data_IF_549527236510
#
_entry.id   IF_549527236510
#
_cell.length_a   1.000
_cell.length_b   1.000
_cell.length_c   1.000
_cell.angle_alpha   90.00
_cell.angle_beta   90.00
_cell.angle_gamma   90.00
#
_symmetry.space_group_name_H-M   'P 1'
#
loop_
_entity.id
_entity.type
_entity.pdbx_description
1 polymer ?
#
# COMPACT_ATOMS: atom_id res chain seq x y z
N UNK A 1 9.68 -8.29 -13.35
CA UNK A 1 8.57 -8.89 -12.72
C UNK A 1 7.91 -8.33 -13.92
N UNK A 2 7.58 -9.11 -14.53
CA UNK A 2 6.08 -8.57 -15.56
C UNK A 2 4.95 -8.70 -15.11
N UNK A 3 4.60 -7.85 -15.54
CA UNK A 3 2.75 -7.41 -14.69
C UNK A 3 1.56 -7.60 -16.02
N UNK A 4 2.23 -7.46 -17.24
CA UNK A 4 1.39 -7.93 -18.58
C UNK A 4 1.46 -9.20 -18.59
N UNK A 5 0.38 -10.14 -17.81
CA UNK A 5 0.63 -11.89 -18.36
C UNK A 5 -1.14 -11.83 -18.73
N UNK A 6 -1.15 -12.68 -19.84
CA UNK A 6 -2.37 -13.16 -20.35
C UNK A 6 -3.14 -13.86 -19.44
N UNK A 7 -4.30 -14.19 -19.88
CA UNK A 7 -5.46 -14.76 -18.66
C UNK A 7 -4.90 -15.96 -18.99
N UNK A 8 -4.33 -16.93 -19.88
CA UNK A 8 -4.39 -18.51 -19.83
C UNK A 8 -2.93 -18.62 -18.50
N UNK A 9 -2.25 -17.77 -19.13
CA UNK A 9 -0.65 -17.76 -18.14
C UNK A 9 -1.38 -17.05 -17.03
N UNK A 10 -2.24 -16.46 -16.17
CA UNK A 10 -2.57 -15.91 -15.31
C UNK A 10 -3.56 -16.98 -14.59
N UNK A 11 -4.44 -17.75 -14.97
CA UNK A 11 -5.02 -19.08 -14.81
C UNK A 11 -3.92 -19.63 -14.02
N UNK A 12 -3.43 -20.35 -15.06
CA UNK A 12 -2.04 -21.35 -14.92
C UNK A 12 -1.28 -21.29 -13.83
N UNK A 13 -0.75 -19.83 -13.44
CA UNK A 13 0.06 -19.23 -12.39
C UNK A 13 -0.91 -19.59 -11.18
N UNK A 14 -2.09 -18.84 -11.19
CA UNK A 14 -2.56 -19.05 -9.93
C UNK A 14 -3.14 -20.35 -9.40
N UNK A 15 -3.33 -21.67 -10.54
CA UNK A 15 -3.18 -22.40 -10.21
C UNK A 15 -1.90 -23.29 -9.94
N UNK A 16 -0.77 -23.35 -10.15
CA UNK A 16 -0.04 -23.63 -9.81
C UNK A 16 0.61 -22.82 -8.46
N UNK A 17 1.05 -22.10 -8.11
CA UNK A 17 1.71 -21.35 -7.16
C UNK A 17 0.73 -20.16 -6.30
N UNK A 18 -1.20 -20.32 -6.55
CA UNK A 18 -1.93 -19.70 -5.97
C UNK A 18 -1.22 -18.14 -5.20
N UNK A 19 -0.93 -17.63 -6.22
CA UNK A 19 -0.47 -15.99 -5.91
C UNK A 19 -0.19 -15.56 -7.56
N UNK A 20 -0.77 -13.99 -8.03
CA UNK A 20 -0.15 -13.88 -9.67
C UNK A 20 -0.59 -12.28 -9.31
N UNK A 21 0.42 -11.42 -9.69
CA UNK A 21 0.11 -10.31 -9.85
C UNK A 21 -0.08 -9.66 -11.32
N UNK A 22 -0.85 -9.00 -11.80
CA UNK A 22 -1.31 -8.78 -13.08
C UNK A 22 -1.43 -6.90 -13.21
N UNK A 23 -0.62 -6.36 -14.38
CA UNK A 23 -1.85 -5.13 -14.72
C UNK A 23 -3.23 -5.07 -14.85
N UNK A 24 -3.63 -3.90 -15.48
CA UNK A 24 -4.73 -4.15 -15.76
C UNK A 24 -4.75 -4.28 -17.43
N UNK A 25 -5.33 -5.47 -17.72
CA UNK A 25 -4.98 -5.45 -19.51
C UNK A 25 -6.42 -4.66 -20.34
N UNK A 26 -6.19 -4.79 -22.03
CA UNK A 26 -6.93 -4.15 -22.61
C UNK A 26 -8.26 -5.30 -22.41
N UNK A 27 -8.22 -6.59 -22.32
CA UNK A 27 -9.16 -7.13 -22.52
C UNK A 27 -9.96 -7.15 -21.11
N UNK A 28 -9.11 -6.98 -19.55
CA UNK A 28 -10.07 -7.06 -18.73
C UNK A 28 -10.55 -5.68 -18.68
N UNK A 29 -12.10 -5.90 -18.54
CA UNK A 29 -12.91 -4.34 -18.09
C UNK A 29 -12.92 -3.29 -19.54
N UNK A 30 -12.69 -3.72 -20.10
CA UNK A 30 -12.39 -2.22 -21.60
C UNK A 30 -13.34 -1.24 -21.35
N UNK A 31 -14.30 -0.97 -20.81
CA UNK A 31 -15.53 -0.20 -20.20
C UNK A 31 -14.83 0.16 -19.39
N UNK A 32 -14.49 -0.09 -18.25
CA UNK A 32 -13.40 0.78 -17.40
C UNK A 32 -12.65 1.73 -17.66
N UNK A 33 -12.00 1.16 -18.37
CA UNK A 33 -10.64 1.81 -19.05
C UNK A 33 -10.75 3.42 -19.78
N UNK A 34 -12.08 3.50 -20.54
CA UNK A 34 -12.40 4.41 -21.01
C UNK A 34 -13.51 5.29 -20.26
N UNK A 35 -14.27 4.50 -19.32
CA UNK A 35 -14.95 5.45 -18.44
C UNK A 35 -13.89 6.22 -17.08
N UNK A 36 -12.76 5.57 -17.24
CA UNK A 36 -11.87 6.03 -16.01
C UNK A 36 -11.29 7.48 -16.73
N UNK A 37 -11.09 7.22 -18.17
CA UNK A 37 -9.52 8.16 -18.78
C UNK A 37 -10.75 9.48 -18.92
N UNK A 38 -12.10 9.10 -18.71
CA UNK A 38 -13.05 10.63 -19.01
C UNK A 38 -12.93 11.26 -17.92
N UNK A 39 -13.15 10.13 -16.36
CA UNK A 39 -13.18 10.73 -15.06
C UNK A 39 -12.24 11.53 -14.84
N UNK A 40 -11.12 11.50 -15.32
CA UNK A 40 -9.55 12.19 -14.70
C UNK A 40 -9.72 13.57 -15.52
N UNK A 41 -10.95 14.22 -16.42
CA UNK A 41 -10.46 15.17 -17.26
C UNK A 41 -12.31 16.20 -17.06
N UNK A 42 -13.11 15.29 -16.20
CA UNK A 42 -14.49 15.70 -16.31
C UNK A 42 -14.23 16.18 -14.46
N UNK A 43 -13.76 16.21 -13.62
CA UNK A 43 -13.29 16.30 -12.26
C UNK A 43 -14.61 15.54 -11.55
N UNK A 44 -14.94 14.40 -12.17
CA UNK A 44 -15.48 13.26 -11.28
C UNK A 44 -15.09 12.17 -10.63
N UNK A 45 -13.62 12.47 -10.40
CA UNK A 45 -12.48 11.41 -9.85
C UNK A 45 -13.33 10.97 -8.30
N UNK A 46 -13.63 11.84 -7.44
CA UNK A 46 -14.53 11.81 -6.15
C UNK A 46 -15.60 11.29 -5.75
N UNK A 47 -16.34 10.41 -6.76
CA UNK A 47 -17.62 10.63 -7.19
C UNK A 47 -17.74 8.71 -6.40
N UNK A 48 -18.23 8.28 -5.39
CA UNK A 48 -18.35 7.28 -4.43
C UNK A 48 -18.88 6.47 -5.66
N UNK A 49 -19.66 6.32 -6.28
CA UNK A 49 -20.57 5.05 -7.25
C UNK A 49 -20.00 5.48 -8.18
N UNK A 50 -19.13 5.75 -9.08
CA UNK A 50 -17.72 5.79 -10.05
C UNK A 50 -16.81 5.22 -9.53
N UNK A 51 -16.59 5.58 -8.38
CA UNK A 51 -15.15 4.66 -7.53
C UNK A 51 -15.60 3.32 -7.41
N UNK A 52 -17.13 3.00 -6.71
CA UNK A 52 -17.16 1.21 -6.70
C UNK A 52 -17.93 1.01 -7.73
N UNK A 53 -18.08 1.24 -8.82
CA UNK A 53 -18.77 0.73 -9.98
C UNK A 53 -17.41 0.48 -10.43
N UNK A 54 -15.79 0.93 -10.83
CA UNK A 54 -14.30 1.26 -11.51
C UNK A 54 -13.93 -0.30 -10.46
N UNK A 55 -14.22 -0.45 -9.11
CA UNK A 55 -13.35 -1.30 -8.36
C UNK A 55 -13.72 -2.58 -8.84
N UNK A 56 -15.25 -2.98 -8.53
CA UNK A 56 -15.77 -3.92 -8.81
C UNK A 56 -16.18 -4.25 -9.89
N UNK A 57 -16.40 -4.16 -10.98
CA UNK A 57 -16.34 -4.43 -12.32
C UNK A 57 -14.99 -5.35 -12.87
N UNK A 58 -13.83 -4.73 -12.61
CA UNK A 58 -12.85 -5.61 -12.57
C UNK A 58 -12.68 -6.69 -11.37
N UNK A 59 -12.64 -6.49 -10.55
CA UNK A 59 -13.03 -7.89 -9.46
C UNK A 59 -13.77 -8.73 -9.97
N UNK A 60 -14.98 -8.63 -10.43
CA UNK A 60 -16.29 -9.31 -11.11
C UNK A 60 -15.55 -9.84 -12.43
N UNK A 61 -14.71 -9.05 -12.69
CA UNK A 61 -14.68 -9.21 -14.42
C UNK A 61 -13.44 -10.35 -14.05
N UNK A 62 -12.76 -10.80 -13.15
CA UNK A 62 -11.05 -11.19 -12.81
C UNK A 62 -12.06 -12.93 -12.26
N UNK A 63 -13.40 -13.23 -12.14
CA UNK A 63 -14.01 -14.12 -11.68
C UNK A 63 -13.64 -14.45 -10.27
N UNK A 64 -13.24 -13.56 -9.18
CA UNK A 64 -13.20 -13.60 -7.99
C UNK A 64 -14.68 -14.08 -7.47
N UNK A 65 -14.38 -15.09 -6.41
CA UNK A 65 -15.34 -15.91 -5.40
C UNK A 65 -15.93 -15.32 -4.46
N UNK A 66 -14.76 -14.53 -3.77
CA UNK A 66 -14.76 -13.70 -2.62
C UNK A 66 -13.82 -12.55 -2.88
N UNK A 67 -14.75 -11.52 -2.32
CA UNK A 67 -13.76 -10.22 -2.96
C UNK A 67 -13.58 -9.25 -1.29
N UNK A 68 -12.10 -9.00 -1.02
CA UNK A 68 -11.68 -8.35 0.81
C UNK A 68 -11.44 -7.23 -0.09
N UNK A 69 -11.77 -6.11 0.37
CA UNK A 69 -11.41 -4.61 -0.04
C UNK A 69 -10.51 -4.16 1.41
N UNK A 70 -9.85 -3.23 0.81
CA UNK A 70 -9.31 -2.12 1.88
C UNK A 70 -9.80 -1.08 1.54
N UNK A 71 -10.79 -0.38 2.29
CA UNK A 71 -11.18 1.44 1.95
C UNK A 71 -10.08 2.07 2.75
N UNK A 72 -9.36 2.59 2.48
CA UNK A 72 -8.81 3.63 2.83
C UNK A 72 -9.36 5.03 3.16
N UNK A 73 -9.33 5.79 4.39
CA UNK A 73 -9.68 7.24 4.76
C UNK A 73 -7.95 8.38 5.25
N UNK A 74 -8.62 9.64 5.09
CA UNK A 74 -7.03 10.23 6.01
C UNK A 74 -7.22 11.00 4.84
N UNK A 75 -5.56 11.43 5.38
CA UNK A 75 -4.66 12.61 4.37
C UNK A 75 -4.16 11.98 3.01
N UNK A 76 -3.80 11.13 3.19
CA UNK A 76 -3.26 9.73 1.86
C UNK A 76 -4.11 8.96 0.87
N UNK A 77 -5.49 9.40 1.75
CA UNK A 77 -6.86 8.20 0.71
C UNK A 77 -7.70 9.56 -0.24
N UNK A 78 -8.30 9.37 -0.70
CA UNK A 78 -8.96 9.54 -1.56
C UNK A 78 -10.47 9.60 -0.99
N UNK A 79 -11.03 9.17 -0.01
CA UNK A 79 -11.60 9.48 1.07
C UNK A 79 -10.86 10.10 2.54
N UNK A 80 -11.59 11.55 2.87
CA UNK A 80 -10.91 12.17 3.47
C UNK A 80 -11.06 12.27 4.91
N UNK A 81 -12.55 11.04 5.13
CA UNK A 81 -13.41 10.71 6.31
C UNK A 81 -13.86 9.70 6.46
N UNK A 82 -13.93 9.34 7.48
CA UNK A 82 -13.95 7.83 7.81
C UNK A 82 -15.79 7.35 7.56
N UNK A 83 -16.17 8.54 7.31
CA UNK A 83 -17.87 8.20 7.32
C UNK A 83 -18.05 7.97 5.15
N UNK A 84 -17.36 8.88 4.97
CA UNK A 84 -17.08 8.65 3.16
C UNK A 84 -16.55 7.15 3.06
N UNK A 85 -15.85 6.79 3.76
CA UNK A 85 -15.01 5.36 3.57
C UNK A 85 -15.97 4.46 3.83
N UNK A 86 -16.38 4.47 4.96
CA UNK A 86 -18.15 3.22 4.95
C UNK A 86 -18.84 3.24 3.80
N UNK A 87 -18.80 4.87 3.65
CA UNK A 87 -20.70 5.29 3.00
C UNK A 87 -19.37 3.97 0.89
N UNK A 88 -18.51 4.60 1.06
CA UNK A 88 -17.75 3.69 -0.65
C UNK A 88 -17.99 2.14 -0.26
N UNK A 89 -17.35 1.74 0.90
CA UNK A 89 -17.43 0.41 1.43
C UNK A 89 -18.70 -0.22 1.34
N UNK A 90 -19.65 0.00 2.20
CA UNK A 90 -21.48 -0.16 1.86
C UNK A 90 -21.84 -0.01 0.56
N UNK A 91 -21.74 0.52 -0.33
CA UNK A 91 -21.64 0.60 -1.75
C UNK A 91 -20.95 -0.52 -2.85
N UNK A 92 -19.97 -0.40 -1.85
CA UNK A 92 -18.99 -1.79 -3.12
C UNK A 92 -19.26 -3.45 -2.66
N UNK A 93 -19.35 -3.55 -0.94
CA UNK A 93 -20.72 -4.62 -0.34
C UNK A 93 -21.36 -5.21 -1.06
N UNK A 94 -22.56 -4.05 -1.32
CA UNK A 94 -23.79 -4.21 -1.88
C UNK A 94 -23.86 -4.50 -3.20
N UNK A 95 -22.53 -4.27 -3.76
CA UNK A 95 -22.50 -4.41 -5.22
C UNK A 95 -22.17 -5.82 -5.08
N UNK A 96 -21.52 -6.41 -4.47
CA UNK A 96 -20.76 -7.95 -4.88
C UNK A 96 -22.33 -8.59 -3.91
N UNK A 97 -22.94 -8.63 -3.01
CA UNK A 97 -24.05 -8.99 -2.90
C UNK A 97 -25.28 -9.17 -3.72
N UNK A 98 -25.30 -8.56 -4.66
CA UNK A 98 -26.26 -8.42 -5.80
C UNK A 98 -25.69 -9.31 -6.57
N UNK A 99 -24.92 -9.33 -6.32
CA UNK A 99 -23.75 -10.66 -7.43
C UNK A 99 -23.70 -11.89 -6.94
N UNK A 100 -24.38 -12.05 -5.84
CA UNK A 100 -23.60 -13.32 -5.12
C UNK A 100 -22.49 -13.91 -4.62
N UNK A 101 -21.44 -12.65 -4.58
CA UNK A 101 -20.00 -12.70 -3.78
C UNK A 101 -19.60 -12.14 -2.80
N UNK A 102 -19.15 -13.31 -1.71
CA UNK A 102 -18.85 -12.61 -0.62
C UNK A 102 -18.24 -11.62 -0.68
N UNK A 103 -18.30 -10.55 -0.14
CA UNK A 103 -17.79 -8.73 -0.19
C UNK A 103 -17.56 -8.39 1.28
N UNK A 104 -16.46 -8.14 1.63
CA UNK A 104 -15.89 -7.56 2.78
C UNK A 104 -15.22 -6.40 2.66
N UNK A 105 -15.29 -5.50 3.65
CA UNK A 105 -14.50 -4.71 3.52
C UNK A 105 -13.74 -4.21 4.87
N UNK A 106 -12.53 -4.01 5.05
CA UNK A 106 -11.65 -3.04 5.79
C UNK A 106 -11.48 -1.93 5.80
N UNK A 107 -12.07 -1.04 6.92
CA UNK A 107 -11.24 0.32 6.95
C UNK A 107 -10.47 0.53 7.64
N UNK A 108 -9.74 1.42 6.73
CA UNK A 108 -8.39 1.42 7.61
C UNK A 108 -7.98 2.70 7.55
N UNK A 109 -6.87 3.72 8.09
CA UNK A 109 -6.41 5.37 8.42
C UNK A 109 -5.43 4.98 7.49
N UNK A 110 -5.40 6.14 7.16
CA UNK A 110 -3.81 6.33 6.11
C UNK A 110 -3.56 8.14 6.03
N UNK A 111 -3.95 8.73 7.41
CA UNK A 111 -3.93 10.12 7.79
C UNK A 111 -2.02 10.27 8.30
N UNK A 112 -1.15 8.81 7.44
CA UNK A 112 0.17 9.01 7.69
C UNK A 112 0.67 7.54 7.03
N UNK A 113 1.63 7.47 6.00
CA UNK A 113 1.96 6.41 5.74
C UNK A 113 2.10 5.05 5.90
N UNK A 114 1.73 3.76 6.05
CA UNK A 114 1.60 2.66 6.34
C UNK A 114 3.05 2.38 6.18
N UNK A 115 3.68 1.79 7.16
CA UNK A 115 4.91 1.22 7.24
C UNK A 115 5.76 2.48 7.34
N UNK A 116 7.15 2.60 7.40
CA UNK A 116 8.55 3.05 7.17
C UNK A 116 8.73 3.89 6.15
N UNK A 117 8.98 3.26 4.74
CA UNK A 117 9.18 3.12 3.85
C UNK A 117 8.51 3.92 2.44
N UNK A 118 8.35 5.10 1.98
CA UNK A 118 7.76 5.58 0.64
C UNK A 118 8.64 6.03 -0.80
N UNK A 119 8.60 5.03 -1.50
CA UNK A 119 9.44 4.77 -2.40
C UNK A 119 9.25 3.36 -3.49
N UNK A 120 9.57 2.97 -4.55
CA UNK A 120 9.48 1.52 -4.90
C UNK A 120 10.33 0.69 -4.55
N UNK A 121 11.16 0.29 -4.54
CA UNK A 121 12.40 -0.31 -4.00
C UNK A 121 12.11 -0.25 -2.61
N UNK A 122 12.31 0.96 -1.92
CA UNK A 122 12.23 1.17 -0.50
C UNK A 122 11.04 -0.19 0.06
N UNK A 123 9.93 0.09 -0.63
CA UNK A 123 8.44 -0.56 0.00
C UNK A 123 8.87 -1.93 -0.34
N UNK A 124 9.36 -2.46 -1.30
CA UNK A 124 9.43 -3.80 -1.62
C UNK A 124 10.80 -4.23 -0.91
N UNK A 125 11.50 -3.48 -0.44
CA UNK A 125 12.30 -4.14 0.85
C UNK A 125 12.03 -4.19 1.88
N UNK A 126 11.32 -3.02 2.43
CA UNK A 126 10.02 -3.47 3.69
C UNK A 126 9.25 -4.54 3.60
N UNK A 127 8.64 -4.50 2.51
CA UNK A 127 7.85 -6.17 2.48
C UNK A 127 8.59 -7.29 2.56
N UNK A 128 9.67 -7.09 2.08
CA UNK A 128 10.57 -8.51 2.37
C UNK A 128 10.70 -8.54 4.01
N UNK A 129 11.06 -7.52 4.14
CA UNK A 129 11.65 -7.71 5.66
C UNK A 129 10.16 -7.90 6.56
N UNK A 130 9.05 -7.35 6.39
CA UNK A 130 7.94 -8.15 6.90
C UNK A 130 7.45 -9.81 6.90
N UNK A 131 8.14 -10.58 5.64
CA UNK A 131 7.71 -11.42 5.43
C UNK A 131 9.08 -12.25 5.89
N UNK A 132 10.08 -11.60 6.69
CA UNK A 132 11.13 -12.22 7.71
C UNK A 132 10.70 -11.74 8.85
N UNK A 133 9.62 -11.24 9.11
CA UNK A 133 9.59 -11.07 10.26
C UNK A 133 9.88 -9.83 11.37
N UNK A 134 10.32 -8.85 10.70
CA UNK A 134 11.48 -7.72 11.05
C UNK A 134 10.91 -6.50 10.63
N UNK A 135 9.44 -6.35 10.12
CA UNK A 135 9.16 -5.51 9.11
C UNK A 135 8.23 -4.52 10.52
N UNK A 136 7.50 -3.13 10.11
CA UNK A 136 6.75 -2.32 10.97
C UNK A 136 6.01 -2.86 11.13
N UNK A 137 5.45 -2.74 12.66
CA UNK A 137 4.15 -3.17 13.00
C UNK A 137 2.71 -2.89 12.68
N UNK A 138 2.74 -1.99 12.03
CA UNK A 138 1.87 -0.91 11.80
C UNK A 138 1.03 -1.94 9.92
N UNK A 139 2.18 -2.09 9.14
CA UNK A 139 1.99 -2.61 8.54
C UNK A 139 2.05 -4.33 8.49
N UNK A 140 2.67 -4.97 9.44
CA UNK A 140 2.17 -6.55 9.58
C UNK A 140 0.84 -6.62 10.27
N UNK A 141 0.29 -5.69 11.30
CA UNK A 141 -1.33 -5.69 11.79
C UNK A 141 -2.02 -5.56 10.35
N UNK A 142 -1.93 -4.57 9.54
CA UNK A 142 -2.61 -4.70 8.64
C UNK A 142 -2.71 -6.36 7.73
N UNK A 143 -1.74 -6.66 7.10
CA UNK A 143 -1.67 -7.71 6.64
C UNK A 143 -2.43 -8.92 7.34
N UNK A 144 -1.39 -8.52 8.74
CA UNK A 144 -2.69 -10.44 9.09
C UNK A 144 -4.10 -10.16 9.35
N UNK A 145 -4.92 -8.77 9.40
CA UNK A 145 -5.86 -8.48 9.69
C UNK A 145 -6.64 -9.31 8.54
N UNK A 146 -6.29 -8.43 7.18
CA UNK A 146 -6.55 -8.90 5.72
C UNK A 146 -6.23 -10.09 5.58
N UNK A 147 -4.96 -10.54 6.34
CA UNK A 147 -5.24 -12.03 5.63
C UNK A 147 -5.92 -13.34 6.38
N UNK A 148 -5.90 -12.61 7.87
CA UNK A 148 -6.99 -13.90 8.35
C UNK A 148 -8.65 -13.64 7.75
N UNK A 149 -9.08 -12.13 7.32
CA UNK A 149 -10.08 -12.23 6.56
C UNK A 149 -10.49 -13.28 5.90
N UNK A 150 -9.47 -12.90 4.85
CA UNK A 150 -9.36 -13.80 3.86
C UNK A 150 -9.23 -14.98 4.00
N UNK A 151 -8.32 -15.71 4.55
CA UNK A 151 -8.93 -17.26 5.31
C UNK A 151 -10.39 -17.92 6.00
N UNK A 152 -11.03 -17.16 7.02
CA UNK A 152 -12.06 -16.72 7.21
C UNK A 152 -13.21 -17.23 5.86
N UNK A 153 -13.14 -15.82 4.61
CA UNK A 153 -14.14 -15.89 3.60
C UNK A 153 -13.81 -17.11 3.00
N UNK A 154 -12.29 -17.57 2.99
CA UNK A 154 -12.03 -18.86 2.32
C UNK A 154 -12.24 -20.65 2.84
N UNK A 155 -12.59 -19.83 3.97
CA UNK A 155 -12.90 -21.40 4.99
C UNK A 155 -12.09 -22.11 5.11
N UNK A 156 -10.66 -21.39 5.52
CA UNK A 156 -9.85 -22.34 5.94
C UNK A 156 -9.17 -21.92 7.06
N UNK A 157 -10.30 -21.25 7.98
CA UNK A 157 -10.03 -21.19 9.35
C UNK A 157 -11.10 -21.10 9.98
N UNK A 158 -11.62 -21.40 11.31
CA UNK A 158 -12.90 -21.26 11.96
C UNK A 158 -13.50 -19.80 12.62
N UNK A 159 -11.67 -19.22 13.04
CA UNK A 159 -11.94 -18.76 13.78
C UNK A 159 -10.68 -17.34 13.40
N UNK A 160 -10.78 -16.29 13.74
CA UNK A 160 -10.15 -15.47 13.46
C UNK A 160 -8.58 -15.55 14.40
N UNK A 161 -8.70 -15.99 15.54
CA UNK A 161 -7.35 -16.27 16.07
C UNK A 161 -6.68 -17.69 15.37
N UNK A 162 -7.50 -18.88 14.73
CA UNK A 162 -6.56 -19.75 13.83
C UNK A 162 -5.98 -19.10 12.61
N UNK A 163 -6.84 -18.15 12.19
CA UNK A 163 -6.52 -17.42 11.19
C UNK A 163 -5.31 -16.78 11.01
N UNK A 164 -5.17 -15.98 12.20
CA UNK A 164 -3.51 -15.17 12.59
C UNK A 164 -2.40 -15.95 12.84
N UNK A 165 -3.14 -17.56 13.71
CA UNK A 165 -2.08 -18.13 13.87
C UNK A 165 -1.23 -18.45 12.43
N UNK A 166 -2.23 -19.11 11.80
CA UNK A 166 -1.89 -19.56 10.49
C UNK A 166 -0.91 -18.86 9.18
N UNK A 167 -1.19 -17.57 9.54
CA UNK A 167 -0.27 -16.57 8.82
C UNK A 167 1.19 -16.08 9.69
N UNK A 168 0.97 -15.59 10.64
CA UNK A 168 2.25 -15.78 12.23
C UNK A 168 3.02 -16.96 11.61
N UNK A 169 2.38 -18.33 11.55
CA UNK A 169 3.12 -19.81 10.88
C UNK A 169 3.94 -19.26 9.45
N UNK A 170 3.15 -19.11 8.99
CA UNK A 170 3.55 -18.69 7.50
C UNK A 170 4.87 -18.19 7.44
N UNK A 171 4.98 -16.78 7.90
CA UNK A 171 6.18 -16.03 7.86
C UNK A 171 6.97 -16.59 8.82
N UNK A 172 6.87 -16.94 10.05
CA UNK A 172 7.97 -17.34 11.28
C UNK A 172 8.66 -18.79 10.48
N UNK A 173 8.04 -19.35 8.97
CA UNK A 173 8.01 -20.79 8.82
C UNK A 173 9.34 -20.17 7.17
N UNK A 174 9.32 -18.71 7.08
CA UNK A 174 9.72 -18.50 5.38
C UNK A 174 9.01 -18.88 4.65
N UNK A 175 7.75 -19.41 4.88
CA UNK A 175 6.60 -20.06 3.45
C UNK A 175 6.59 -18.82 2.88
N UNK A 176 6.16 -17.71 3.34
CA UNK A 176 5.16 -16.41 3.09
C UNK A 176 6.56 -16.00 1.55
N UNK A 177 7.32 -15.79 2.70
CA UNK A 177 8.96 -15.27 1.79
C UNK A 177 8.81 -16.21 0.43
N UNK A 178 8.77 -17.51 0.72
CA UNK A 178 9.27 -18.69 -0.89
C UNK A 178 8.08 -17.95 -1.70
N UNK A 179 6.78 -17.96 -0.79
CA UNK A 179 5.72 -17.84 -1.98
C UNK A 179 6.27 -16.51 -2.96
N UNK A 180 6.50 -15.40 -2.30
CA UNK A 180 6.99 -14.13 -3.18
C UNK A 180 7.93 -14.65 -3.83
N UNK A 181 8.89 -14.82 -3.62
CA UNK A 181 9.92 -15.47 -4.83
C UNK A 181 9.66 -16.24 -6.06
N UNK A 182 8.67 -17.37 -5.31
CA UNK A 182 8.11 -18.21 -6.55
C UNK A 182 7.34 -17.89 -7.46
N UNK A 183 6.23 -16.59 -6.83
CA UNK A 183 5.39 -15.31 -8.02
C UNK A 183 6.68 -14.74 -9.34
N UNK A 184 7.65 -14.10 -8.22
CA UNK A 184 8.48 -13.17 -8.84
C UNK A 184 9.31 -13.80 -9.79
N UNK A 185 9.85 -15.11 -9.50
CA UNK A 185 10.17 -15.84 -10.74
C UNK A 185 9.33 -16.97 -11.44
N UNK A 186 8.14 -16.68 -11.40
CA UNK A 186 6.99 -17.03 -12.67
C UNK A 186 6.71 -16.43 -13.10
N UNK A 187 6.62 -15.13 -13.16
CA UNK A 187 6.53 -13.61 -13.60
C UNK A 187 7.56 -13.66 -14.27
N UNK A 188 9.01 -13.81 -14.65
CA UNK A 188 10.16 -13.62 -15.26
C UNK A 188 11.23 -12.75 -14.68
N UNK A 189 10.61 -12.60 -13.40
CA UNK A 189 11.79 -11.84 -12.83
C UNK A 189 12.69 -12.28 -11.99
N UNK A 190 13.74 -11.59 -11.32
CA UNK A 190 15.23 -12.35 -10.67
C UNK A 190 14.51 -12.31 -9.29
N UNK A 191 14.51 -13.28 -8.64
CA UNK A 191 14.55 -13.93 -7.45
C UNK A 191 15.26 -13.88 -6.34
N UNK A 192 16.34 -13.53 -7.31
CA UNK A 192 17.71 -13.12 -6.14
C UNK A 192 17.24 -11.72 -5.25
N UNK A 193 16.29 -10.72 -5.85
CA UNK A 193 16.40 -9.75 -5.48
C UNK A 193 15.24 -10.06 -3.73
N UNK A 194 14.63 -10.77 -3.71
CA UNK A 194 13.85 -11.39 -2.70
C UNK A 194 14.80 -12.04 -1.56
N UNK A 195 15.48 -12.62 -2.02
CA UNK A 195 16.53 -13.43 -1.01
C UNK A 195 17.72 -12.50 -0.74
N UNK A 196 17.76 -11.97 -1.35
CA UNK A 196 18.95 -11.10 -1.13
C UNK A 196 18.64 -9.16 -1.52
N UNK A 197 18.14 -8.89 -0.73
CA UNK A 197 17.76 -7.20 -0.40
C UNK A 197 18.48 -6.13 -1.35
N UNK A 198 19.56 -6.95 -0.66
CA UNK A 198 21.06 -5.83 -0.40
C UNK A 198 21.45 -5.76 -2.23
N UNK A 199 21.10 -6.49 -2.65
CA UNK A 199 21.21 -6.29 -4.76
C UNK A 199 20.54 -4.87 -5.09
N UNK A 200 19.41 -4.78 -4.60
CA UNK A 200 18.36 -3.63 -4.85
C UNK A 200 19.80 -1.95 -5.02
N UNK A 201 19.33 -1.48 -6.43
CA UNK A 201 20.03 -0.28 -6.52
C UNK A 201 19.76 0.51 -5.70
N UNK A 202 20.83 1.53 -4.20
CA UNK A 202 20.41 2.00 -3.79
C UNK A 202 20.90 3.69 -4.42
N UNK A 203 20.43 4.47 -3.94
CA UNK A 203 20.41 5.82 -4.56
C UNK A 203 21.65 6.30 -3.90
N UNK A 204 22.49 7.22 -5.11
CA UNK A 204 23.64 7.66 -5.24
C UNK A 204 23.98 8.91 -3.88
N UNK A 205 22.84 9.16 -2.98
CA UNK A 205 22.82 10.52 -1.81
C UNK A 205 21.81 9.79 -1.11
N UNK A 206 22.36 9.50 -0.16
CA UNK A 206 21.45 8.76 1.24
C UNK A 206 21.72 10.35 2.43
N UNK A 207 21.04 10.56 2.78
CA UNK A 207 20.92 12.03 4.25
C UNK A 207 19.70 11.46 5.32
N UNK A 208 19.80 12.31 6.12
CA UNK A 208 19.12 12.81 7.08
C UNK A 208 17.92 13.93 7.23
N UNK A 209 16.88 14.31 7.42
CA UNK A 209 16.07 15.42 7.30
C UNK A 209 15.92 15.61 8.84
N UNK A 210 16.28 16.30 9.73
CA UNK A 210 16.41 16.50 11.31
C UNK A 210 15.25 17.30 11.84
N UNK A 211 14.60 17.03 12.61
CA UNK A 211 13.64 17.86 13.57
C UNK A 211 13.99 19.31 13.97
N UNK A 212 13.35 20.22 13.17
CA UNK A 212 13.44 21.48 13.73
C UNK A 212 13.19 21.99 15.31
N UNK A 213 12.39 20.90 16.44
CA UNK A 213 12.02 21.09 17.61
C UNK A 213 11.94 19.69 18.36
N UNK A 214 11.95 19.97 19.22
CA UNK A 214 11.43 18.51 20.45
C UNK A 214 10.14 18.88 20.18
N UNK A 215 9.04 17.87 20.38
CA UNK A 215 7.90 17.52 20.52
C UNK A 215 7.51 16.18 20.04
N UNK A 216 6.21 15.83 20.42
CA UNK A 216 5.23 14.94 19.62
C UNK A 216 4.87 15.29 18.25
N UNK A 217 5.02 14.07 17.45
CA UNK A 217 4.29 14.28 15.84
C UNK A 217 3.30 14.33 16.42
N UNK A 218 2.27 15.61 15.85
CA UNK A 218 1.21 15.38 16.28
C UNK A 218 -0.02 15.34 14.75
N UNK A 219 0.78 15.32 13.30
CA UNK A 219 0.54 15.36 12.00
C UNK A 219 1.04 14.74 11.37
N UNK A 220 0.96 13.95 10.40
CA UNK A 220 1.94 13.85 9.32
C UNK A 220 1.38 13.59 8.13
N UNK A 221 1.43 14.37 7.45
CA UNK A 221 1.09 14.77 5.75
C UNK A 221 1.63 13.61 4.94
N UNK A 222 1.19 12.44 4.98
CA UNK A 222 1.34 11.52 4.19
C UNK A 222 0.91 11.85 2.21
N UNK A 223 -0.31 12.53 2.03
CA UNK A 223 -0.36 12.82 0.74
C UNK A 223 1.35 13.68 -0.16
N UNK A 224 1.92 14.29 1.25
CA UNK A 224 3.13 15.68 0.80
C UNK A 224 4.57 14.95 0.66
N UNK A 225 4.38 13.28 1.67
CA UNK A 225 5.52 12.88 1.72
C UNK A 225 5.31 12.11 0.05
N UNK A 226 4.52 11.40 0.11
CA UNK A 226 3.82 10.84 -1.30
C UNK A 226 4.40 11.63 -2.06
N UNK A 227 3.95 12.96 -2.42
CA UNK A 227 4.79 14.14 -3.49
C UNK A 227 5.83 14.15 -3.44
N UNK A 228 6.54 14.39 -2.09
CA UNK A 228 8.05 14.44 -2.19
C UNK A 228 8.97 13.29 -3.28
N UNK A 229 7.87 11.75 -2.79
CA UNK A 229 8.75 11.09 -2.75
C UNK A 229 8.78 11.12 -4.80
N UNK A 230 7.32 11.33 -5.07
CA UNK A 230 7.16 11.24 -6.76
C UNK A 230 8.22 12.47 -7.32
N UNK A 231 8.33 13.08 -6.83
CA UNK A 231 9.17 14.57 -7.36
C UNK A 231 10.65 13.95 -7.36
N UNK A 232 11.27 12.98 -6.61
CA UNK A 232 12.61 12.69 -6.39
C UNK A 232 12.84 11.93 -7.54
N UNK A 233 11.80 11.37 -8.16
CA UNK A 233 11.84 10.40 -9.33
C UNK A 233 11.09 9.18 -9.07
N UNK A 234 10.54 8.92 -8.13
CA UNK A 234 10.16 7.89 -7.41
C UNK A 234 8.68 7.69 -8.06
N UNK A 235 8.03 8.50 -8.52
CA UNK A 235 6.42 8.55 -9.33
C UNK A 235 6.60 9.61 -10.87
N UNK A 236 5.97 9.30 -11.49
CA UNK A 236 5.84 10.42 -12.70
C UNK A 236 4.88 11.14 -12.20
N UNK A 237 5.34 12.46 -13.14
CA UNK A 237 4.52 13.96 -12.83
C UNK A 237 4.12 13.84 -14.89
N UNK A 238 5.20 13.64 -15.44
CA UNK A 238 4.59 13.83 -16.54
C UNK A 238 4.47 12.13 -17.29
N UNK A 239 3.71 12.12 -18.27
CA UNK A 239 3.60 10.47 -19.22
C UNK A 239 5.20 9.39 -19.84
N UNK A 240 5.85 10.87 -20.23
CA UNK A 240 7.12 10.45 -20.16
C UNK A 240 8.15 10.43 -19.24
N UNK A 241 8.16 10.36 -18.06
CA UNK A 241 9.11 10.20 -17.02
C UNK A 241 9.53 8.92 -16.76
N UNK A 242 11.12 8.37 -17.14
CA UNK A 242 11.30 7.54 -16.39
C UNK A 242 11.35 7.48 -14.68
N UNK A 243 10.67 6.19 -13.95
CA UNK A 243 10.49 6.33 -12.37
C UNK A 243 11.91 5.50 -12.15
N UNK A 244 12.99 6.26 -11.08
CA UNK A 244 13.89 5.94 -10.68
C UNK A 244 13.25 5.14 -9.02
N UNK A 245 13.34 3.85 -9.44
CA UNK A 245 13.38 2.82 -8.46
C UNK A 245 14.10 2.69 -6.73
N UNK A 246 15.45 3.20 -6.85
CA UNK A 246 16.18 3.67 -5.68
C UNK A 246 15.83 4.89 -5.00
N UNK A 247 15.00 6.00 -5.49
CA UNK A 247 14.98 7.14 -4.69
C UNK A 247 13.63 6.78 -3.68
N UNK A 248 13.42 7.35 -2.87
CA UNK A 248 12.33 7.64 -2.37
C UNK A 248 12.63 8.46 -0.52
N UNK A 249 11.68 7.71 0.69
CA UNK A 249 11.73 8.36 1.76
C UNK A 249 11.94 6.74 2.87
N UNK A 250 12.43 7.27 4.28
CA UNK A 250 12.24 6.33 4.91
C UNK A 250 11.95 7.13 6.27
N UNK A 251 11.30 6.76 6.62
CA UNK A 251 10.41 7.84 8.01
C UNK A 251 11.12 6.80 9.59
N UNK A 252 11.32 8.10 10.42
CA UNK A 252 11.65 7.54 11.83
C UNK A 252 10.94 7.80 12.73
N UNK A 253 9.73 8.54 12.71
CA UNK A 253 8.81 9.17 13.59
C UNK A 253 7.36 9.09 12.40
N UNK A 254 6.72 9.00 13.40
CA UNK A 254 5.09 8.82 13.25
C UNK A 254 4.14 9.44 14.15
N UNK A 255 3.32 9.46 13.97
CA UNK A 255 2.06 10.56 14.32
C UNK A 255 1.78 9.15 15.86
N UNK A 256 1.80 9.98 16.95
CA UNK A 256 2.50 10.00 18.76
C UNK A 256 3.43 9.51 18.95
N UNK A 257 4.48 9.22 18.26
CA UNK A 257 5.97 9.68 18.73
C UNK A 257 6.65 10.64 19.15
N UNK A 258 7.24 10.68 20.08
CA UNK A 258 8.10 12.22 20.88
C UNK A 258 9.81 12.26 20.19
N UNK A 259 9.77 13.11 19.12
CA UNK A 259 11.52 13.65 19.21
C UNK A 259 12.02 14.97 19.69
N UNK A 260 13.28 14.49 19.42
CA UNK A 260 14.11 15.60 20.29
C UNK A 260 14.92 16.80 18.91
N UNK A 261 14.92 17.76 19.50
CA UNK A 261 15.56 19.00 18.66
C UNK A 261 16.82 18.11 18.03
N UNK A 262 16.88 18.03 16.81
CA UNK A 262 18.24 17.51 15.66
C UNK A 262 17.83 15.83 15.84
N UNK A 263 17.21 14.99 15.92
CA UNK A 263 16.72 13.92 15.95
C UNK A 263 16.72 13.88 14.18
N UNK A 264 17.09 12.74 13.43
CA UNK A 264 16.34 12.37 12.47
C UNK A 264 14.74 11.98 12.19
N UNK A 265 14.29 13.00 11.63
CA UNK A 265 12.65 12.12 11.20
C UNK A 265 12.63 11.59 9.89
N UNK A 266 13.86 11.73 8.76
CA UNK A 266 13.61 11.46 7.40
C UNK A 266 14.88 11.20 7.25
N UNK A 267 15.38 9.78 6.47
CA UNK A 267 16.69 9.49 5.49
C UNK A 267 15.24 9.49 4.23
N UNK A 268 16.51 10.11 3.40
CA UNK A 268 16.27 11.00 1.90
C UNK A 268 16.81 9.59 1.36
N UNK A 269 16.89 9.13 0.14
CA UNK A 269 17.24 8.93 -1.29
C UNK A 269 16.90 9.34 -2.10
N UNK A 270 18.29 9.63 -2.36
CA UNK A 270 18.02 11.20 -3.93
C UNK A 270 19.24 10.26 -4.85
N UNK A 271 19.26 11.06 -6.15
CA UNK A 271 19.81 10.68 -7.43
C UNK A 271 19.89 12.40 -7.93
N UNK A 272 20.19 13.37 -7.14
CA UNK A 272 20.36 14.98 -7.44
C UNK A 272 19.27 15.93 -7.83
N UNK A 273 18.08 14.90 -7.33
CA UNK A 273 16.71 16.16 -7.36
C UNK A 273 16.23 16.80 -6.42
N UNK A 274 17.47 16.70 -4.90
CA UNK A 274 16.72 17.54 -3.88
C UNK A 274 17.35 18.89 -4.12
N UNK A 275 16.46 19.82 -3.46
CA UNK A 275 16.36 21.40 -3.39
C UNK A 275 16.16 21.66 -2.36
N UNK A 276 16.19 23.19 -1.66
CA UNK A 276 15.70 23.48 -0.72
C UNK A 276 14.36 23.89 -0.71
N UNK A 277 13.35 23.74 -1.90
CA UNK A 277 11.84 23.41 -2.37
C UNK A 277 11.23 22.74 -1.21
N UNK A 278 12.44 21.49 -1.84
CA UNK A 278 11.58 19.95 -1.58
C UNK A 278 11.98 19.57 0.10
N UNK A 279 12.93 20.21 0.54
CA UNK A 279 13.52 20.20 1.91
C UNK A 279 12.50 21.18 2.68
N UNK A 280 11.81 22.11 2.44
CA UNK A 280 10.92 23.03 2.96
C UNK A 280 9.68 21.93 2.80
N UNK A 281 9.07 21.45 1.79
CA UNK A 281 7.79 20.78 1.33
C UNK A 281 8.06 19.78 2.45
N UNK A 282 8.99 18.41 2.49
CA UNK A 282 9.03 17.56 2.97
C UNK A 282 8.97 17.94 4.88
N UNK A 283 9.63 19.31 5.05
CA UNK A 283 9.77 20.17 7.02
C UNK A 283 8.15 20.01 7.06
N UNK A 284 7.50 20.73 5.95
CA UNK A 284 6.21 20.94 6.42
C UNK A 284 4.88 19.97 6.77
N UNK A 285 5.34 19.19 6.34
CA UNK A 285 4.64 17.69 6.83
C UNK A 285 4.80 16.68 7.52
N UNK A 286 5.55 17.50 8.29
CA UNK A 286 5.70 17.27 9.67
C UNK A 286 4.91 18.35 10.75
N UNK A 287 4.13 17.94 11.80
CA UNK A 287 3.13 18.92 12.51
C UNK A 287 3.80 18.44 14.15
N UNK A 288 4.18 19.39 14.96
CA UNK A 288 4.57 19.10 16.11
C UNK A 288 4.01 20.01 17.41
N UNK A 289 3.88 18.78 18.22
CA UNK A 289 2.96 19.42 19.60
C UNK A 289 3.46 19.09 21.16
N UNK A 290 3.61 19.89 22.17
CA UNK A 290 3.95 19.65 23.30
C UNK A 290 3.66 18.85 23.97
N UNK A 291 1.64 18.66 23.84
CA UNK A 291 1.33 17.84 24.53
C UNK A 291 1.14 16.17 23.99
N UNK A 292 1.35 15.24 25.06
CA UNK A 292 1.19 13.71 24.09
C UNK A 292 0.53 14.04 23.36
N UNK A 293 0.81 13.19 22.13
CA UNK A 293 -0.53 12.80 21.19
C UNK A 293 -0.67 11.28 20.89
N UNK A 294 -1.78 10.75 20.79
CA UNK A 294 -1.96 9.28 21.05
C UNK A 294 -1.93 9.16 19.23
N UNK A 295 -1.46 7.98 19.34
CA UNK A 295 -1.32 7.24 17.91
C UNK A 295 -2.77 7.06 17.28
N UNK A 296 -2.62 7.27 16.19
CA UNK A 296 -4.09 6.86 15.50
C UNK A 296 -4.33 5.06 15.69
N UNK A 297 -5.87 4.92 15.31
CA UNK A 297 -6.61 3.80 15.63
C UNK A 297 -6.00 3.75 13.57
N UNK A 298 -5.40 2.25 13.61
CA UNK A 298 -4.75 1.81 12.11
C UNK A 298 -6.48 1.27 11.61
N UNK A 299 -7.47 0.14 11.83
CA UNK A 299 -8.07 -0.59 11.35
C UNK A 299 -9.38 0.15 12.20
N UNK A 300 -10.21 0.80 11.63
CA UNK A 300 -11.38 1.07 12.80
C UNK A 300 -12.32 0.02 12.38
N UNK A 301 -12.70 -1.02 11.20
CA UNK A 301 -13.63 -1.88 11.06
C UNK A 301 -13.59 -2.33 10.30
N UNK A 302 -14.16 -4.03 10.20
CA UNK A 302 -14.20 -4.95 9.31
C UNK A 302 -15.90 -4.80 8.76
N UNK A 303 -16.09 -4.22 7.93
CA UNK A 303 -17.51 -4.52 7.40
C UNK A 303 -17.71 -5.71 6.77
N UNK A 304 -18.85 -6.80 6.65
CA UNK A 304 -19.07 -7.70 6.00
C UNK A 304 -20.78 -7.04 5.30
#
# INVERSE_FOLDING_TARGET
LNIYVNEEDFIKQVNDIHLAIIGQTASLDPADKKMYALRDVTGTVQSIPLIASSIMSKKLAAGSDAILLDVKYGDGAFMKNLEDAKKLARTMITIGQHLHKDTRATISNMSQPLGYAIGNSLEVKEAIATLNGNGPEDLLELCLTAGSTMLMMAQKAETVTEARKMLEDAISSKKALHTLEAMVKAQGGDSDYILYPEKFTVAEHIFDVYAPEAGYIEDLEALTLGLVSMRLGGGRETVTDEIDHSVGLILHKKIGDYVEQGEPLVTVHDNGKWTQERKAELSSAFHFSKEKVEKPILIDEIME
#
